data_IF_874570456907
#
_entry.id   IF_874570456907
#
_cell.length_a   1.000
_cell.length_b   1.000
_cell.length_c   1.000
_cell.angle_alpha   90.00
_cell.angle_beta   90.00
_cell.angle_gamma   90.00
#
_symmetry.space_group_name_H-M   'P 1'
#
loop_
_entity.id
_entity.type
_entity.pdbx_description
1 polymer ?
#
# COMPACT_ATOMS: atom_id res chain seq x y z
N UNK A 1 10.56 20.35 23.08
CA UNK A 1 9.87 20.18 21.83
C UNK A 1 10.94 18.84 21.07
N UNK A 2 10.32 17.92 20.56
CA UNK A 2 10.71 17.18 19.74
C UNK A 2 10.73 17.33 18.41
N UNK A 3 11.68 17.28 17.50
CA UNK A 3 11.65 17.98 16.28
C UNK A 3 10.79 16.60 15.44
N UNK A 4 10.02 17.40 15.01
CA UNK A 4 9.25 15.89 13.97
C UNK A 4 9.61 15.94 12.66
N UNK A 5 10.28 14.76 12.49
CA UNK A 5 10.92 14.28 11.18
C UNK A 5 10.26 14.31 10.59
N UNK A 6 10.49 14.50 9.24
CA UNK A 6 9.20 14.23 8.04
C UNK A 6 10.29 13.57 6.78
N UNK A 7 9.84 12.84 6.46
CA UNK A 7 10.28 12.88 5.35
C UNK A 7 10.10 12.83 3.73
N UNK A 8 10.87 12.58 2.96
CA UNK A 8 10.89 12.95 1.49
C UNK A 8 11.41 11.74 0.17
N UNK A 9 10.60 11.75 -0.56
CA UNK A 9 11.15 10.83 -1.76
C UNK A 9 12.66 10.80 -1.73
N UNK A 10 13.73 9.95 -1.68
CA UNK A 10 14.98 9.58 -2.41
C UNK A 10 15.00 9.37 -3.34
N UNK A 11 15.68 10.39 -4.33
CA UNK A 11 15.50 9.81 -5.52
C UNK A 11 16.90 9.24 -6.21
N UNK A 12 17.56 8.98 -5.37
CA UNK A 12 18.74 8.17 -5.61
C UNK A 12 18.82 6.82 -4.75
N UNK A 13 17.51 6.68 -4.08
CA UNK A 13 16.84 5.28 -3.32
C UNK A 13 17.00 4.12 -4.54
N UNK A 14 17.64 2.96 -4.49
CA UNK A 14 17.76 1.61 -5.72
C UNK A 14 16.07 1.06 -6.07
N UNK A 15 16.15 0.78 -6.39
CA UNK A 15 14.78 -0.31 -7.01
C UNK A 15 14.66 -1.24 -6.16
N UNK A 16 13.53 -1.56 -5.44
CA UNK A 16 13.30 -2.88 -4.97
C UNK A 16 14.15 -2.85 -3.04
N UNK A 17 14.99 -2.06 -3.02
CA UNK A 17 15.24 -1.82 -1.32
C UNK A 17 14.18 -1.51 -0.73
N UNK A 18 14.30 -2.44 0.56
CA UNK A 18 13.05 -2.25 0.75
C UNK A 18 13.19 -1.23 1.58
N UNK A 19 11.86 -1.01 2.45
CA UNK A 19 12.01 -0.09 3.64
C UNK A 19 11.21 -0.77 4.49
N UNK A 20 10.84 -1.99 4.72
CA UNK A 20 10.17 -2.73 6.16
C UNK A 20 9.25 -2.26 6.57
N UNK A 21 8.78 -2.64 7.83
CA UNK A 21 7.42 -2.01 8.59
C UNK A 21 8.29 -0.40 8.65
N UNK A 22 7.61 0.64 8.71
CA UNK A 22 7.12 1.97 8.94
C UNK A 22 6.36 2.38 8.96
N UNK A 23 5.98 3.77 9.86
CA UNK A 23 4.60 4.48 10.07
C UNK A 23 5.76 6.22 10.58
N UNK A 24 5.41 6.49 8.92
CA UNK A 24 6.01 8.04 9.06
C UNK A 24 5.71 8.93 8.38
N UNK A 25 5.85 10.26 8.49
CA UNK A 25 5.26 11.58 8.21
C UNK A 25 6.19 12.21 6.93
N UNK A 26 5.29 12.33 6.25
CA UNK A 26 5.76 12.37 4.85
C UNK A 26 5.40 13.83 4.03
N UNK A 27 6.68 14.76 3.65
CA UNK A 27 6.48 16.07 2.92
C UNK A 27 6.04 15.27 1.11
N UNK A 28 5.23 15.77 0.64
CA UNK A 28 4.56 15.08 -1.04
C UNK A 28 5.66 16.09 -1.46
N UNK A 29 6.35 15.37 -2.68
CA UNK A 29 6.82 16.00 -3.69
C UNK A 29 6.98 15.15 -4.78
N UNK A 30 6.72 16.30 -5.90
CA UNK A 30 6.69 15.39 -7.34
C UNK A 30 7.84 14.61 -8.04
N UNK A 31 7.49 13.48 -7.95
CA UNK A 31 8.51 12.17 -8.46
C UNK A 31 8.97 12.24 -9.81
N UNK A 32 10.20 12.47 -10.10
CA UNK A 32 10.67 12.15 -11.19
C UNK A 32 10.56 11.21 -11.78
N UNK A 33 11.03 10.06 -11.07
CA UNK A 33 11.21 8.62 -10.85
C UNK A 33 10.20 7.87 -9.94
N UNK A 34 9.85 6.99 -10.75
CA UNK A 34 9.15 5.95 -10.24
C UNK A 34 9.59 5.25 -9.08
N UNK A 35 8.97 5.16 -7.80
CA UNK A 35 9.51 4.42 -6.84
C UNK A 35 8.62 2.46 -7.05
N UNK A 36 9.68 1.48 -6.46
CA UNK A 36 9.43 0.41 -6.31
C UNK A 36 9.97 -0.47 -5.39
N UNK A 37 9.07 -1.12 -4.60
CA UNK A 37 8.98 -1.60 -3.58
C UNK A 37 8.21 -3.08 -2.95
N UNK A 38 8.48 -3.57 -2.37
CA UNK A 38 7.31 -4.83 -2.09
C UNK A 38 7.22 -4.76 -0.79
N UNK A 39 6.57 -3.67 -0.60
CA UNK A 39 5.75 -3.68 0.81
C UNK A 39 4.07 -3.09 0.09
N UNK A 40 3.52 -3.49 1.08
CA UNK A 40 2.43 -2.77 0.72
C UNK A 40 2.20 -1.63 1.56
N UNK A 41 1.65 -0.88 0.66
CA UNK A 41 1.60 0.75 1.33
C UNK A 41 0.31 1.32 1.48
N UNK A 42 -0.12 2.12 2.39
CA UNK A 42 -1.08 2.62 3.46
C UNK A 42 -0.75 3.84 3.71
N UNK A 43 -1.37 4.59 2.79
CA UNK A 43 -1.20 6.37 3.00
C UNK A 43 -3.07 6.76 3.91
N UNK A 44 -2.93 8.35 4.19
CA UNK A 44 -3.47 8.74 4.75
C UNK A 44 -2.99 10.06 4.45
N UNK A 45 -4.20 11.13 3.80
CA UNK A 45 -4.18 12.87 3.51
C UNK A 45 -4.89 13.20 5.16
N UNK A 46 -4.15 13.97 5.58
CA UNK A 46 -5.46 15.06 6.95
C UNK A 46 -5.93 15.42 6.18
N UNK A 47 -5.16 16.31 4.70
CA UNK A 47 -6.33 17.77 4.21
C UNK A 47 -5.61 17.39 2.38
N UNK A 48 -6.40 18.21 0.97
CA UNK A 48 -5.84 18.25 0.07
C UNK A 48 -5.68 17.15 -0.56
N UNK A 49 -5.17 16.92 -1.49
CA UNK A 49 -5.32 15.53 -2.45
C UNK A 49 -3.94 15.44 -2.68
N UNK A 50 -3.59 14.21 -3.37
CA UNK A 50 -2.28 13.48 -4.05
C UNK A 50 -2.99 12.71 -5.01
N UNK A 51 -2.27 13.27 -6.59
CA UNK A 51 -2.21 12.41 -7.76
C UNK A 51 -1.31 11.56 -7.80
N UNK A 52 -1.63 10.12 -8.44
CA UNK A 52 -0.47 9.56 -8.57
C UNK A 52 -0.51 8.40 -10.09
N UNK A 53 0.72 8.62 -10.59
CA UNK A 53 0.53 7.72 -11.50
C UNK A 53 1.27 6.11 -11.32
N UNK A 54 0.36 5.87 -12.35
CA UNK A 54 0.71 4.21 -12.09
C UNK A 54 0.28 3.38 -12.74
N UNK A 55 0.50 2.59 -14.08
CA UNK A 55 0.00 1.49 -14.70
C UNK A 55 -0.21 2.62 -15.87
N UNK A 56 0.51 3.76 -16.52
CA UNK A 56 -0.12 4.74 -17.03
C UNK A 56 -1.53 5.75 -16.88
N UNK A 57 -1.81 5.72 -15.83
CA UNK A 57 -2.98 6.38 -15.32
C UNK A 57 -3.16 7.23 -14.55
N UNK A 58 -3.91 8.23 -14.19
CA UNK A 58 -3.76 9.27 -13.07
C UNK A 58 -4.83 8.77 -12.07
N UNK A 59 -4.40 8.81 -10.82
CA UNK A 59 -5.54 8.26 -9.61
C UNK A 59 -5.04 9.14 -8.79
N UNK A 60 -6.44 10.20 -8.49
CA UNK A 60 -6.63 11.36 -7.15
C UNK A 60 -7.10 10.67 -6.45
N UNK A 61 -6.64 10.59 -5.42
CA UNK A 61 -6.55 10.18 -3.43
C UNK A 61 -7.33 11.31 -2.97
N UNK A 62 -8.36 11.83 -2.34
CA UNK A 62 -8.91 12.81 -1.41
C UNK A 62 -8.22 12.50 -0.13
N UNK A 63 -8.63 13.84 0.76
CA UNK A 63 -8.16 13.73 2.12
C UNK A 63 -9.21 12.97 2.61
N UNK A 64 -8.84 12.49 3.91
CA UNK A 64 -10.04 12.20 5.36
C UNK A 64 -10.20 10.72 4.47
N UNK A 65 -9.50 9.94 3.64
CA UNK A 65 -9.42 8.45 3.06
C UNK A 65 -7.99 7.67 3.24
N UNK A 66 -8.42 6.51 3.54
CA UNK A 66 -7.21 5.44 3.45
C UNK A 66 -7.35 4.84 2.03
N UNK A 67 -6.09 5.30 1.92
CA UNK A 67 -5.12 4.50 0.24
C UNK A 67 -4.57 3.61 0.65
N UNK A 68 -4.38 2.37 0.22
CA UNK A 68 -3.92 0.72 -0.29
C UNK A 68 -3.23 0.65 -0.92
N UNK A 69 -1.91 0.16 -1.80
CA UNK A 69 -1.54 -0.39 -2.68
C UNK A 69 -0.25 -1.05 -2.48
N UNK A 70 -0.35 -2.00 -3.40
CA UNK A 70 1.02 -2.59 -3.49
C UNK A 70 2.33 -2.05 -4.20
N UNK A 71 3.23 -1.89 -3.58
CA UNK A 71 4.24 -1.30 -3.79
C UNK A 71 5.05 -1.67 -5.36
N UNK A 72 5.08 -2.51 -5.25
CA UNK A 72 5.98 -3.72 -6.19
C UNK A 72 5.44 -3.16 -7.77
N UNK A 73 4.19 -2.32 -7.50
CA UNK A 73 3.69 -1.63 -9.38
C UNK A 73 4.67 -0.14 -9.41
N UNK A 74 5.04 -0.54 -10.78
CA UNK A 74 5.75 1.44 -10.22
C UNK A 74 4.77 2.15 -10.35
N UNK A 75 5.10 3.48 -9.35
CA UNK A 75 4.34 4.48 -8.61
C UNK A 75 4.78 5.71 -8.35
N UNK A 76 4.19 6.94 -8.99
CA UNK A 76 4.94 8.23 -8.57
C UNK A 76 3.92 9.04 -8.32
N UNK A 77 4.35 10.26 -7.23
CA UNK A 77 2.96 11.67 -7.08
C UNK A 77 3.72 12.39 -8.17
N UNK A 78 2.65 13.12 -8.98
CA UNK A 78 2.81 13.80 -10.01
C UNK A 78 1.98 15.06 -9.97
N UNK A 79 1.39 14.91 -9.14
CA UNK A 79 0.64 16.14 -7.87
C UNK A 79 -0.31 16.29 -7.06
N UNK A 80 -0.13 17.49 -6.28
CA UNK A 80 -0.96 17.59 -5.13
C UNK A 80 -1.17 18.77 -4.81
N UNK A 81 -2.43 18.87 -4.04
CA UNK A 81 -2.93 20.30 -3.35
C UNK A 81 -3.05 20.20 -2.35
N UNK A 82 -2.84 22.00 -1.90
CA UNK A 82 -3.34 22.21 -0.34
C UNK A 82 -2.80 20.72 0.80
N UNK A 83 -1.56 20.13 0.59
CA UNK A 83 -0.96 19.29 1.36
C UNK A 83 0.27 19.37 1.56
N UNK A 84 0.29 19.90 2.90
CA UNK A 84 1.64 20.09 3.55
C UNK A 84 2.85 18.53 3.88
N UNK A 85 2.34 18.00 4.31
CA UNK A 85 2.20 16.52 4.73
C UNK A 85 1.18 15.50 4.92
N UNK A 86 1.93 14.16 4.64
CA UNK A 86 0.50 12.79 4.83
C UNK A 86 1.46 11.36 5.51
N UNK A 87 0.66 10.67 5.91
CA UNK A 87 1.30 9.60 6.60
C UNK A 87 1.12 8.58 5.48
N UNK A 88 2.53 8.10 5.67
CA UNK A 88 2.93 6.79 4.61
C UNK A 88 3.07 5.70 5.79
N UNK A 89 2.64 4.62 5.72
CA UNK A 89 3.04 3.45 6.49
C UNK A 89 3.48 2.70 5.40
N UNK A 90 4.43 1.29 5.86
CA UNK A 90 4.68 0.11 4.91
C UNK A 90 4.86 -0.90 5.80
N UNK A 91 4.40 -1.75 5.03
CA UNK A 91 4.13 -3.49 5.47
C UNK A 91 4.87 -4.55 4.80
N UNK A 92 5.40 -5.65 5.51
CA UNK A 92 6.31 -6.32 4.32
C UNK A 92 5.26 -7.61 4.00
N UNK A 93 5.04 -7.55 2.44
CA UNK A 93 3.78 -8.42 2.08
C UNK A 93 3.91 -9.43 2.69
N UNK A 94 4.80 -10.40 2.67
CA UNK A 94 4.56 -11.61 3.86
C UNK A 94 3.28 -11.68 5.35
N UNK A 95 4.07 -10.67 5.94
CA UNK A 95 3.37 -10.27 6.89
C UNK A 95 2.13 -9.72 6.39
N UNK A 96 1.85 -9.00 5.43
CA UNK A 96 0.11 -8.23 4.90
C UNK A 96 -0.62 -9.64 4.35
N UNK A 97 0.06 -10.64 3.89
CA UNK A 97 -0.76 -11.89 3.49
C UNK A 97 -1.07 -12.48 4.79
N UNK A 98 -0.04 -13.10 5.99
CA UNK A 98 -0.64 -13.63 7.04
C UNK A 98 -1.70 -13.05 7.91
N UNK A 99 -2.55 -11.70 6.77
CA UNK A 99 -3.65 -11.60 8.05
C UNK A 99 -4.99 -12.07 8.01
N UNK A 100 -4.88 -13.17 6.62
CA UNK A 100 -6.12 -14.06 5.99
C UNK A 100 -7.29 -13.01 5.90
N UNK A 101 -6.62 -12.03 4.77
CA UNK A 101 -8.30 -11.03 3.89
C UNK A 101 -8.88 -12.07 2.98
N UNK A 102 -10.30 -11.03 2.84
CA UNK A 102 -10.82 -11.65 1.47
C UNK A 102 -9.84 -11.90 0.21
N UNK A 103 -10.15 -13.13 -0.13
CA UNK A 103 -9.32 -13.57 -1.46
C UNK A 103 -9.48 -12.69 -2.71
N UNK A 104 -10.68 -11.81 -2.58
CA UNK A 104 -10.53 -10.61 -3.96
C UNK A 104 -10.15 -9.64 -3.68
N UNK A 105 -10.10 -9.26 -2.43
CA UNK A 105 -9.57 -8.11 -1.71
C UNK A 105 -8.19 -7.85 -2.16
N UNK A 106 -6.98 -9.08 -1.59
CA UNK A 106 -6.20 -9.69 -1.76
C UNK A 106 -5.55 -9.78 -3.06
N UNK A 107 -6.36 -10.12 -4.08
CA UNK A 107 -6.48 -10.37 -5.15
C UNK A 107 -6.08 -9.38 -6.30
N UNK A 108 -7.21 -8.09 -5.85
CA UNK A 108 -7.14 -6.45 -6.77
C UNK A 108 -5.64 -5.98 -6.38
N UNK A 109 -5.28 -5.85 -4.80
CA UNK A 109 -4.00 -5.69 -4.56
C UNK A 109 -3.08 -5.94 -5.65
N UNK A 110 -2.43 -7.73 -5.51
CA UNK A 110 -1.66 -8.14 -6.04
C UNK A 110 -1.82 -7.52 -7.65
N UNK A 111 -3.11 -7.35 -7.93
CA UNK A 111 -2.79 -6.82 -9.42
C UNK A 111 -2.57 -5.71 -9.71
N UNK A 112 -2.38 -4.54 -8.72
CA UNK A 112 -1.81 -3.38 -9.01
C UNK A 112 -2.96 -2.59 -8.61
N UNK A 113 -4.32 -3.00 -8.17
CA UNK A 113 -5.19 -1.64 -7.97
C UNK A 113 -4.69 -1.08 -6.71
N UNK A 114 -5.52 0.33 -6.72
CA UNK A 114 -5.25 1.30 -5.85
C UNK A 114 -6.41 0.76 -5.14
N UNK A 115 -6.94 0.70 -4.13
CA UNK A 115 -8.24 0.71 -2.98
C UNK A 115 -7.75 1.66 -2.17
N UNK A 116 -8.60 2.32 -1.72
CA UNK A 116 -9.52 3.58 -1.45
C UNK A 116 -10.49 4.07 -0.82
N UNK A 117 -11.21 4.21 0.56
CA UNK A 117 -12.23 5.15 0.59
C UNK A 117 -12.72 5.92 -0.39
N UNK A 118 -14.13 5.79 -0.16
CA UNK A 118 -14.54 6.60 -1.22
C UNK A 118 -15.41 7.71 -0.29
N UNK A 119 -15.69 7.60 1.06
CA UNK A 119 -16.04 8.51 1.94
C UNK A 119 -15.01 9.16 3.22
N UNK A 120 -15.24 9.78 3.87
CA UNK A 120 -14.67 10.28 5.10
C UNK A 120 -15.34 10.01 6.18
N UNK A 121 -16.02 8.79 6.51
CA UNK A 121 -16.78 8.60 7.34
C UNK A 121 -15.73 8.15 9.17
N UNK A 122 -15.09 7.83 8.60
CA UNK A 122 -13.68 7.29 9.26
C UNK A 122 -12.52 8.41 9.78
N UNK A 123 -12.81 9.45 9.25
CA UNK A 123 -11.69 10.45 8.90
C UNK A 123 -11.24 10.51 10.45
N UNK A 124 -11.45 11.04 11.73
CA UNK A 124 -11.34 11.09 13.26
C UNK A 124 -10.69 10.33 13.87
N UNK A 125 -11.17 9.01 13.16
CA UNK A 125 -10.30 7.57 13.74
C UNK A 125 -9.38 7.42 13.44
N UNK A 126 -9.38 7.09 12.20
CA UNK A 126 -8.35 7.17 11.33
C UNK A 126 -6.80 8.24 11.44
N UNK A 127 -6.87 9.49 11.75
CA UNK A 127 -6.38 10.43 11.78
C UNK A 127 -6.21 10.47 13.27
N UNK A 128 -6.64 9.94 14.40
CA UNK A 128 -5.91 8.68 15.70
C UNK A 128 -5.45 7.98 15.80
N UNK A 129 -5.83 6.93 14.57
CA UNK A 129 -4.79 5.70 14.53
C UNK A 129 -3.34 5.80 13.89
N UNK A 130 -3.59 6.94 12.72
CA UNK A 130 -2.09 6.82 12.30
C UNK A 130 -1.11 7.86 13.28
N UNK A 131 -2.10 9.18 14.05
CA UNK A 131 -0.85 9.41 14.93
C UNK A 131 -0.16 8.57 15.87
N UNK A 132 -1.10 7.91 16.69
CA UNK A 132 -0.82 7.01 17.21
C UNK A 132 0.42 6.15 16.68
N UNK A 133 -0.01 5.17 15.50
CA UNK A 133 1.18 4.50 14.83
C UNK A 133 2.48 5.37 14.18
N UNK A 134 2.35 6.18 14.21
CA UNK A 134 3.90 6.88 14.03
C UNK A 134 4.32 7.52 15.27
N UNK A 135 3.58 7.62 16.31
CA UNK A 135 4.16 8.18 17.58
C UNK A 135 5.15 6.82 18.33
N UNK A 136 4.62 5.65 18.40
CA UNK A 136 4.49 4.42 18.89
C UNK A 136 5.78 3.76 18.31
N UNK A 137 5.44 3.97 16.64
CA UNK A 137 6.76 3.22 15.67
C UNK A 137 7.96 3.69 15.97
N UNK A 138 8.79 4.28 16.62
CA UNK A 138 9.51 4.26 17.06
C UNK A 138 10.01 3.53 18.17
N UNK A 139 9.74 2.98 18.82
CA UNK A 139 9.62 1.79 19.77
C UNK A 139 9.22 0.43 19.67
N UNK A 140 10.08 -0.23 18.72
CA UNK A 140 10.23 -1.75 18.62
C UNK A 140 9.35 -2.74 19.40
N UNK A 141 8.94 -2.39 21.04
CA UNK A 141 8.46 -3.28 21.70
C UNK A 141 6.40 -2.84 21.28
N UNK A 142 6.31 -1.69 20.47
CA UNK A 142 4.81 -1.48 20.25
C UNK A 142 4.62 -2.05 18.59
N UNK A 143 5.58 -2.61 18.07
CA UNK A 143 5.21 -3.04 16.71
C UNK A 143 4.40 -3.73 16.25
N UNK A 144 4.36 -4.86 16.89
CA UNK A 144 3.38 -6.23 17.11
C UNK A 144 1.48 -5.40 17.34
N UNK A 145 1.95 -4.32 17.88
CA UNK A 145 0.34 -3.97 19.01
C UNK A 145 -0.11 -2.88 17.33
N UNK A 146 1.08 -2.29 17.08
CA UNK A 146 0.72 -1.98 15.61
C UNK A 146 0.07 -2.40 14.59
N UNK A 147 1.16 -3.52 14.08
CA UNK A 147 0.66 -4.40 13.01
C UNK A 147 -1.23 -5.12 13.31
N UNK A 148 -1.01 -5.42 14.84
CA UNK A 148 -2.62 -5.37 14.98
C UNK A 148 -3.72 -4.90 15.03
N UNK A 149 -3.27 -3.57 15.04
CA UNK A 149 -4.21 -2.40 15.00
C UNK A 149 -4.39 -2.52 13.44
N UNK A 150 -3.34 -2.18 12.61
CA UNK A 150 -3.81 -1.93 11.11
C UNK A 150 -4.28 -2.98 10.48
N UNK A 151 -4.27 -4.40 11.02
CA UNK A 151 -4.53 -5.59 10.25
C UNK A 151 -6.22 -5.57 10.94
N UNK A 152 -6.38 -5.13 12.04
CA UNK A 152 -7.91 -4.77 12.12
C UNK A 152 -8.65 -3.78 11.35
N UNK A 153 -7.60 -2.85 11.37
CA UNK A 153 -8.43 -1.90 10.07
C UNK A 153 -8.47 -2.04 8.50
N UNK A 154 -7.59 -2.80 8.35
CA UNK A 154 -7.73 -3.07 6.72
C UNK A 154 -8.72 -4.41 6.90
N UNK A 155 -8.37 -5.23 7.54
CA UNK A 155 -10.04 -6.34 7.55
C UNK A 155 -11.39 -5.38 7.53
N UNK A 156 -11.60 -4.58 8.25
CA UNK A 156 -12.89 -3.42 8.06
C UNK A 156 -13.21 -2.50 6.97
N UNK A 157 -11.63 -2.83 6.17
CA UNK A 157 -11.61 -2.42 4.96
C UNK A 157 -12.31 -2.94 3.83
N UNK A 158 -11.84 -4.26 4.00
CA UNK A 158 -11.38 -5.53 2.93
C UNK A 158 -12.99 -6.34 3.13
N UNK A 159 -13.84 -6.35 4.65
CA UNK A 159 -15.13 -6.48 4.44
C UNK A 159 -16.23 -5.71 3.65
N UNK A 160 -15.53 -4.56 3.82
CA UNK A 160 -16.54 -3.40 2.63
C UNK A 160 -16.30 -3.24 1.22
N UNK A 161 -15.48 -4.47 0.66
CA UNK A 161 -14.72 -4.45 -0.35
C UNK A 161 -16.12 -3.81 -1.80
N UNK A 162 -16.82 -3.79 -1.42
CA UNK A 162 -17.73 -3.68 -2.83
C UNK A 162 -18.03 -2.41 -2.52
N UNK A 163 -17.98 -1.95 -1.42
CA UNK A 163 -18.00 0.07 -1.11
C UNK A 163 -17.02 0.38 -1.42
N UNK A 164 -15.88 0.15 -1.50
CA UNK A 164 -14.62 0.93 -1.48
C UNK A 164 -14.53 1.59 -3.24
N UNK A 165 -13.21 2.76 -3.80
CA UNK A 165 -13.08 3.26 -4.85
C UNK A 165 -11.94 2.26 -4.91
N UNK A 166 -11.78 1.99 -6.66
CA UNK A 166 -10.95 1.18 -7.08
C UNK A 166 -10.72 0.93 -8.41
N UNK A 167 -9.18 1.86 -8.20
CA UNK A 167 -8.65 1.84 -9.74
C UNK A 167 -9.05 0.69 -10.79
N UNK A 168 -9.98 -0.05 -11.54
CA UNK A 168 -10.03 -1.64 -11.86
C UNK A 168 -9.47 -1.17 -13.28
N UNK A 169 -8.17 -1.99 -13.24
CA UNK A 169 -7.91 -2.41 -14.82
C UNK A 169 -8.22 -3.46 -14.94
N UNK A 170 -8.33 -4.33 -16.21
CA UNK A 170 -8.59 -5.14 -16.70
C UNK A 170 -7.99 -5.38 -18.77
N UNK A 171 -6.74 -5.14 -18.78
CA UNK A 171 -6.07 -5.57 -19.07
C UNK A 171 -5.29 -6.73 -18.78
N UNK A 172 -5.58 -7.78 -19.45
CA UNK A 172 -5.26 -8.98 -18.59
C UNK A 172 -3.76 -9.44 -19.17
N UNK A 173 -3.38 -8.55 -20.35
CA UNK A 173 -1.75 -8.39 -21.01
C UNK A 173 -0.76 -7.91 -20.05
N UNK A 174 -1.18 -6.84 -18.89
CA UNK A 174 -0.44 -5.99 -18.28
C UNK A 174 -0.03 -6.49 -16.88
N UNK A 175 -0.57 -7.82 -16.52
CA UNK A 175 0.06 -8.18 -15.29
C UNK A 175 1.73 -8.68 -15.76
N UNK A 176 2.66 -8.44 -15.23
CA UNK A 176 4.13 -8.69 -14.87
C UNK A 176 4.05 -10.22 -14.54
N UNK A 177 5.17 -10.92 -14.66
CA UNK A 177 5.16 -12.28 -14.63
C UNK A 177 5.29 -12.38 -12.93
N UNK A 178 6.49 -11.22 -12.01
CA UNK A 178 6.14 -11.39 -10.84
C UNK A 178 4.70 -11.39 -10.02
N UNK A 179 3.93 -10.63 -10.87
CA UNK A 179 2.85 -10.31 -10.00
C UNK A 179 2.17 -11.79 -10.20
N UNK A 180 1.79 -12.33 -11.31
CA UNK A 180 1.38 -13.55 -11.21
C UNK A 180 2.15 -14.52 -10.98
N UNK A 181 3.21 -14.83 -10.09
CA UNK A 181 4.11 -15.54 -9.41
C UNK A 181 3.26 -15.19 -8.13
N UNK A 182 3.18 -14.17 -8.18
CA UNK A 182 3.16 -13.68 -6.74
C UNK A 182 1.29 -14.10 -6.02
N UNK A 183 0.76 -14.47 -6.91
CA UNK A 183 -0.89 -14.40 -6.86
C UNK A 183 -1.36 -15.90 -6.94
N UNK A 184 0.03 -16.55 -8.00
CA UNK A 184 0.42 -17.88 -7.87
C UNK A 184 0.48 -18.53 -6.65
N UNK A 185 1.29 -18.05 -5.95
CA UNK A 185 2.23 -18.56 -4.40
C UNK A 185 1.24 -18.24 -3.69
N UNK A 186 0.37 -16.86 -3.49
CA UNK A 186 -0.39 -16.75 -2.47
C UNK A 186 -1.51 -17.75 -2.70
N UNK A 187 -2.18 -17.94 -3.77
CA UNK A 187 -3.63 -18.85 -3.82
C UNK A 187 -2.81 -20.44 -3.18
N UNK A 188 -1.83 -20.80 -3.35
CA UNK A 188 -1.10 -22.24 -3.41
C UNK A 188 -0.09 -22.67 -2.47
N UNK A 189 0.04 -21.62 -1.66
CA UNK A 189 0.86 -21.78 -0.61
C UNK A 189 0.51 -22.62 0.84
N UNK A 190 -0.71 -23.28 0.96
CA UNK A 190 -1.21 -24.42 1.71
C UNK A 190 -0.50 -25.71 1.18
N UNK A 191 -0.75 -25.36 -0.11
CA UNK A 191 -0.39 -26.64 -0.76
C UNK A 191 0.90 -27.02 -1.10
N UNK A 192 1.78 -28.43 -1.53
CA UNK A 192 3.11 -28.31 -2.18
C UNK A 192 3.08 -27.62 -3.91
N UNK A 193 4.10 -26.97 -3.65
CA UNK A 193 4.21 -25.94 -4.52
C UNK A 193 5.23 -26.60 -5.71
N UNK A 194 5.48 -26.78 -6.78
CA UNK A 194 6.54 -27.67 -7.43
C UNK A 194 6.96 -26.55 -8.77
N UNK A 195 8.56 -26.70 -8.34
CA UNK A 195 9.21 -25.83 -9.82
C UNK A 195 8.15 -25.57 -11.14
N UNK A 196 8.24 -26.52 -11.33
CA UNK A 196 7.58 -27.36 -12.86
C UNK A 196 5.83 -26.65 -13.07
N UNK A 197 5.35 -26.30 -11.57
CA UNK A 197 4.20 -25.66 -12.03
C UNK A 197 4.28 -24.05 -11.59
N UNK A 198 5.26 -23.40 -11.04
CA UNK A 198 5.68 -22.10 -11.07
C UNK A 198 6.38 -22.04 -12.69
N UNK A 199 6.75 -22.83 -13.26
CA UNK A 199 6.95 -23.04 -14.44
C UNK A 199 5.65 -22.48 -15.92
N UNK A 200 4.96 -23.58 -15.39
CA UNK A 200 3.86 -23.29 -16.16
C UNK A 200 2.98 -21.83 -16.30
N UNK A 201 2.92 -21.06 -15.02
CA UNK A 201 2.57 -20.08 -14.41
C UNK A 201 2.98 -18.64 -15.31
N UNK A 202 4.24 -18.89 -15.46
CA UNK A 202 5.11 -17.65 -16.50
C UNK A 202 5.14 -18.34 -17.69
N UNK A 203 4.96 -19.23 -18.61
CA UNK A 203 5.03 -20.06 -20.03
C UNK A 203 6.65 -20.44 -19.64
N UNK A 204 7.21 -21.02 -19.11
CA UNK A 204 8.19 -21.67 -19.15
C UNK A 204 8.18 -22.82 -18.67
#
# INVERSE_FOLDING_TARGET
MKTEIYHCFDKYRQEFEPYGFTCEMWMPEIMHKEDKHNEIEINYLPQGSITYWQRNRKITILNKRLLLFWGMIPHKIIHYEQLDKYYVCTIPLAKFLSWNLPELFVDALLRGEMLYETGAERAQYDEMLFANWMKDSSNPSFHDLILLEMECRIKRLALNYSNIGRDMIWDSKEVSLIEQLTIYIHKNYSNEIRVGDVGKVIGV
#
